data_IF_791530431834
#
_entry.id   IF_791530431834
#
_cell.length_a   1.000
_cell.length_b   1.000
_cell.length_c   1.000
_cell.angle_alpha   90.00
_cell.angle_beta   90.00
_cell.angle_gamma   90.00
#
_symmetry.space_group_name_H-M   'P 1'
#
loop_
_entity.id
_entity.type
_entity.pdbx_description
1 polymer ?
#
# COMPACT_ATOMS: atom_id res chain seq x y z
N UNK A 1 -3.11 -11.05 -5.17
CA UNK A 1 -2.04 -11.01 -4.43
C UNK A 1 -2.15 -10.63 -3.33
N UNK A 2 -1.38 -11.56 -1.74
CA UNK A 2 -1.36 -10.73 -0.50
C UNK A 2 -0.26 -10.20 -0.08
N UNK A 3 -0.20 -9.24 1.01
CA UNK A 3 0.49 -8.77 1.34
C UNK A 3 1.88 -9.57 1.46
N UNK A 4 1.96 -10.75 2.16
CA UNK A 4 2.69 -12.04 2.51
C UNK A 4 3.29 -12.52 1.60
N UNK A 5 3.02 -12.24 0.40
CA UNK A 5 3.66 -12.73 -1.26
C UNK A 5 3.94 -11.55 -1.40
N UNK A 6 3.64 -10.04 -1.41
CA UNK A 6 4.68 -9.09 -1.65
C UNK A 6 5.74 -9.07 -1.09
N UNK A 7 5.71 -9.36 0.20
CA UNK A 7 7.30 -9.40 0.88
C UNK A 7 8.24 -10.10 0.43
N UNK A 8 8.30 -11.48 -0.32
CA UNK A 8 8.86 -12.13 -0.32
C UNK A 8 9.18 -12.04 -2.12
N UNK A 9 8.67 -10.61 -3.05
CA UNK A 9 9.15 -10.51 -4.30
C UNK A 9 10.66 -9.33 -4.12
N UNK A 10 10.76 -9.70 -5.28
CA UNK A 10 12.91 -8.81 -5.45
C UNK A 10 11.90 -7.34 -5.13
N UNK A 11 12.64 -6.46 -5.70
CA UNK A 11 12.95 -4.46 -5.13
C UNK A 11 12.52 -4.51 -6.54
N UNK A 12 11.56 -3.73 -6.66
CA UNK A 12 11.10 -2.92 -7.96
C UNK A 12 9.87 -3.96 -8.42
N UNK A 13 9.26 -4.72 -8.31
CA UNK A 13 8.21 -5.93 -8.27
C UNK A 13 7.08 -5.26 -8.10
N UNK A 14 6.14 -5.11 -9.17
CA UNK A 14 4.87 -4.44 -9.43
C UNK A 14 3.87 -5.54 -8.66
N UNK A 15 2.89 -4.53 -7.86
CA UNK A 15 2.57 -5.40 -6.84
C UNK A 15 0.97 -4.61 -6.89
N UNK A 16 -0.39 -5.77 -6.98
CA UNK A 16 -1.65 -5.55 -6.75
C UNK A 16 -2.04 -5.87 -5.62
N UNK A 17 -2.71 -5.36 -4.66
CA UNK A 17 -2.84 -5.77 -3.21
C UNK A 17 -4.56 -5.19 -2.88
N UNK A 18 -5.47 -5.75 -2.00
CA UNK A 18 -6.58 -5.32 -2.24
C UNK A 18 -6.42 -5.57 -0.07
N UNK A 19 -6.90 -4.53 0.41
CA UNK A 19 -6.72 -4.24 1.55
C UNK A 19 -7.95 -3.30 1.93
N UNK A 20 -7.60 -2.74 3.78
CA UNK A 20 -8.12 -1.84 4.38
C UNK A 20 -6.75 -0.77 4.80
N UNK A 21 -7.26 0.21 4.40
CA UNK A 21 -5.49 1.65 4.99
C UNK A 21 -5.95 2.07 6.78
N UNK A 22 -5.48 0.97 7.18
CA UNK A 22 -5.97 0.83 8.81
C UNK A 22 -5.06 1.89 9.53
N UNK A 23 -3.93 2.91 9.18
CA UNK A 23 -3.14 4.16 10.10
C UNK A 23 -2.44 4.98 8.93
N UNK A 24 -2.56 6.11 9.36
CA UNK A 24 -1.91 6.95 8.88
C UNK A 24 -0.72 7.71 9.64
N UNK A 25 1.01 7.21 9.53
CA UNK A 25 2.05 7.42 10.20
C UNK A 25 2.61 8.79 9.55
N UNK A 26 1.84 9.95 9.41
CA UNK A 26 2.43 11.22 8.68
C UNK A 26 2.90 10.96 7.35
N UNK A 27 2.51 12.34 6.68
CA UNK A 27 3.34 12.87 4.98
C UNK A 27 2.07 11.91 4.14
N UNK A 28 2.82 11.10 3.28
CA UNK A 28 1.98 10.14 2.64
C UNK A 28 2.59 8.40 3.20
N UNK A 29 2.49 8.63 4.25
CA UNK A 29 2.82 7.52 4.71
C UNK A 29 1.98 6.17 5.25
N UNK A 30 1.19 4.94 4.81
CA UNK A 30 0.23 4.45 5.74
C UNK A 30 0.56 3.09 5.73
N UNK A 31 -0.82 2.40 6.77
CA UNK A 31 -0.27 1.42 7.01
C UNK A 31 -1.43 0.53 5.79
N UNK A 32 -1.00 -0.44 5.30
CA UNK A 32 -2.60 -1.40 4.52
C UNK A 32 -2.60 -2.76 5.37
N UNK A 33 -3.41 -2.90 5.49
CA UNK A 33 -3.90 -4.15 5.71
C UNK A 33 -4.66 -5.37 5.27
N UNK A 34 -4.63 -6.46 4.90
CA UNK A 34 -5.06 -7.50 4.14
C UNK A 34 -5.30 -8.44 5.23
N UNK A 35 -5.78 -9.79 4.68
CA UNK A 35 -6.08 -10.94 5.92
C UNK A 35 -4.80 -11.70 5.94
N UNK A 36 -3.20 -11.43 5.48
CA UNK A 36 -2.20 -12.07 5.39
C UNK A 36 -1.02 -11.19 6.18
N UNK A 37 -1.56 -9.89 6.65
CA UNK A 37 -0.94 -9.12 7.14
C UNK A 37 -0.61 -7.66 6.87
N UNK A 38 0.33 -6.98 7.14
CA UNK A 38 0.41 -5.72 7.00
C UNK A 38 1.58 -5.04 6.52
N UNK A 39 1.33 -4.21 5.55
CA UNK A 39 2.65 -3.64 4.48
C UNK A 39 2.59 -1.94 5.08
N UNK A 40 4.01 -1.19 5.03
CA UNK A 40 4.10 0.24 4.79
C UNK A 40 3.82 0.32 3.35
N UNK A 41 2.40 1.69 3.21
CA UNK A 41 2.54 1.99 1.75
C UNK A 41 2.96 3.58 2.25
N UNK A 42 2.86 3.65 0.95
CA UNK A 42 3.49 5.36 0.63
C UNK A 42 2.33 5.96 -0.56
N UNK A 43 1.31 6.63 -0.04
CA UNK A 43 0.25 6.70 -1.43
C UNK A 43 0.79 8.36 -1.26
N UNK A 44 1.01 9.35 -1.91
CA UNK A 44 1.04 10.46 -2.86
C UNK A 44 -0.35 11.37 -2.53
N UNK A 45 -0.69 11.99 -1.92
CA UNK A 45 -2.24 12.96 -2.61
C UNK A 45 -2.58 13.30 -3.58
N UNK A 46 -1.70 13.34 -4.50
CA UNK A 46 -2.13 13.62 -6.09
C UNK A 46 -2.71 11.94 -6.02
N UNK A 47 -2.54 10.66 -5.73
CA UNK A 47 -3.07 9.19 -6.06
C UNK A 47 -4.44 9.73 -5.58
N UNK A 48 -4.86 9.92 -4.54
CA UNK A 48 -6.25 9.87 -4.02
C UNK A 48 -7.21 10.93 -4.91
N UNK A 49 -7.01 11.71 -5.59
CA UNK A 49 -7.62 12.57 -6.61
C UNK A 49 -8.30 13.27 -6.21
N UNK A 50 -8.76 13.67 -4.67
CA UNK A 50 -9.81 13.80 -4.43
C UNK A 50 -10.64 13.13 -3.34
N UNK A 51 -10.55 11.93 -3.16
CA UNK A 51 -11.01 10.81 -2.75
C UNK A 51 -10.07 10.65 -1.34
N UNK A 52 -11.34 10.70 -0.16
CA UNK A 52 -11.50 9.89 0.96
C UNK A 52 -11.27 8.60 1.15
N UNK A 53 -10.44 8.02 1.51
CA UNK A 53 -9.89 6.61 1.95
C UNK A 53 -10.37 6.40 3.32
N UNK A 54 -11.57 5.93 3.76
CA UNK A 54 -11.68 5.77 5.46
C UNK A 54 -10.97 4.14 5.35
N UNK A 55 -11.17 4.48 6.98
CA UNK A 55 -9.94 2.92 7.67
C UNK A 55 -10.71 1.74 7.32
N UNK A 56 -12.02 1.73 7.52
CA UNK A 56 -12.98 0.30 7.42
C UNK A 56 -13.04 0.32 5.93
N UNK A 57 -12.38 0.84 4.61
CA UNK A 57 -13.27 0.56 3.83
C UNK A 57 -12.01 -0.13 2.54
N UNK A 58 -12.26 -1.21 2.02
CA UNK A 58 -12.12 -2.09 1.11
C UNK A 58 -11.23 -1.27 0.01
N UNK A 59 -10.43 -1.22 -0.32
CA UNK A 59 -9.34 -0.76 -1.58
C UNK A 59 -8.48 -1.77 -2.34
N UNK A 60 -8.63 -1.35 -3.48
CA UNK A 60 -7.36 -1.77 -4.30
C UNK A 60 -5.95 -1.13 -4.81
N UNK A 61 -4.96 -1.40 -4.05
CA UNK A 61 -3.48 -0.37 -4.30
C UNK A 61 -2.72 -1.00 -5.63
N UNK A 62 -2.48 -0.36 -6.61
CA UNK A 62 -1.28 -1.10 -7.68
C UNK A 62 0.14 0.42 -7.19
N UNK A 63 1.22 -0.63 -6.90
CA UNK A 63 2.17 0.05 -6.62
C UNK A 63 3.48 -0.98 -7.22
N UNK A 64 4.77 -0.45 -6.48
CA UNK A 64 5.81 -0.71 -6.73
C UNK A 64 6.21 -1.18 -5.52
N UNK A 65 7.49 -2.58 -5.29
CA UNK A 65 7.53 -2.89 -3.71
C UNK A 65 8.84 -2.09 -3.91
N UNK A 66 9.80 -1.11 -2.82
CA UNK A 66 10.55 -0.90 -2.66
C UNK A 66 11.47 -1.67 -1.54
N UNK A 67 12.38 -2.56 -1.49
CA UNK A 67 12.90 -2.83 -0.65
C UNK A 67 14.43 -2.27 0.25
N UNK A 68 14.72 -1.23 -0.72
CA UNK A 68 15.70 -0.90 -0.45
C UNK A 68 15.64 -0.01 1.27
N UNK A 69 14.28 0.15 1.78
CA UNK A 69 14.29 1.17 3.03
C UNK A 69 14.97 -0.27 3.84
N UNK A 70 14.85 -0.03 5.14
CA UNK A 70 14.60 -0.70 6.32
C UNK A 70 13.93 -1.59 6.49
N UNK A 71 12.49 -1.13 5.98
CA UNK A 71 11.34 -1.33 5.78
C UNK A 71 11.10 -2.13 4.64
N UNK A 72 10.38 -2.99 4.17
CA UNK A 72 9.62 -3.08 2.61
C UNK A 72 8.28 -2.35 2.86
N UNK A 73 8.23 -1.27 1.79
CA UNK A 73 7.24 -0.35 1.47
C UNK A 73 6.84 -0.47 0.07
N UNK A 74 5.33 -0.25 -0.42
CA UNK A 74 4.72 -0.35 -1.04
C UNK A 74 4.75 1.36 -1.49
N UNK A 75 5.78 1.70 -2.87
CA UNK A 75 5.17 3.17 -3.43
C UNK A 75 3.93 2.51 -4.44
N UNK A 76 2.49 3.40 -3.94
CA UNK A 76 1.07 3.30 -4.84
C UNK A 76 1.05 4.49 -5.97
N UNK A 77 1.05 3.67 -6.93
CA UNK A 77 1.06 4.68 -8.24
C UNK A 77 -0.73 4.82 -8.17
N UNK A 78 -1.48 3.89 -7.97
CA UNK A 78 -2.76 4.10 -8.70
C UNK A 78 -3.49 3.32 -7.43
N UNK A 79 -4.87 4.24 -6.66
CA UNK A 79 -5.50 3.75 -5.79
C UNK A 79 -6.86 3.19 -6.53
N UNK A 80 -7.79 2.20 -6.47
CA UNK A 80 -9.31 2.01 -6.60
C UNK A 80 -10.13 1.39 -5.89
N UNK A 81 -11.31 1.76 -5.67
CA UNK A 81 -12.21 1.28 -4.77
C UNK A 81 -12.93 0.07 -5.29
#
# INVERSE_FOLDING_TARGET
MTIEQAKTLHDGATVSLRGNLIDHKGDDRYVFRDKSGEINVIIPSAVFDGREVQPDQMININGSLDKKAKEAVVRVSRLQK
#
